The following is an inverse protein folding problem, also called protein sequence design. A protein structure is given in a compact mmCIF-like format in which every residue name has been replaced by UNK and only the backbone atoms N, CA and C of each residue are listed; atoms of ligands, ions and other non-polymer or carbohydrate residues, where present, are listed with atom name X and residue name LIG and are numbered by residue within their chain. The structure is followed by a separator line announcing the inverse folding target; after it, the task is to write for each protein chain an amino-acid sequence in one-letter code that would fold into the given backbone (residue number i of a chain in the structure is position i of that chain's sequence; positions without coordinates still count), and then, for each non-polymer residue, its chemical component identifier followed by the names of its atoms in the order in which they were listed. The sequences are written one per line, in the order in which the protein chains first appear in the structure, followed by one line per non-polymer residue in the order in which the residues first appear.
data_IF_407619215529
#
_entry.id   IF_407619215529
#
_cell.length_a   1.000
_cell.length_b   1.000
_cell.length_c   1.000
_cell.angle_alpha   90.00
_cell.angle_beta   90.00
_cell.angle_gamma   90.00
#
_symmetry.space_group_name_H-M   'P 1'
#
loop_
_entity.id
_entity.type
_entity.pdbx_description
1 polymer ?
#
# COMPACT_ATOMS: atom_id res chain seq x y z
N UNK A 1 23.96 -46.84 38.15
CA UNK A 1 23.90 -47.07 37.21
C UNK A 1 24.10 -45.46 36.17
N UNK A 2 25.21 -45.87 35.58
CA UNK A 2 25.79 -44.33 34.88
C UNK A 2 25.12 -43.64 33.97
N UNK A 3 24.81 -42.61 33.70
CA UNK A 3 23.87 -41.93 32.55
C UNK A 3 24.50 -42.43 31.46
N UNK A 4 25.84 -42.84 30.96
CA UNK A 4 26.30 -43.11 29.82
C UNK A 4 25.99 -44.94 29.87
N UNK A 5 25.70 -45.46 30.40
CA UNK A 5 25.27 -46.40 30.19
C UNK A 5 23.73 -46.53 29.70
N UNK A 6 22.75 -46.06 30.39
CA UNK A 6 21.90 -45.81 29.78
C UNK A 6 20.99 -45.57 28.66
N UNK A 7 22.58 -44.31 28.28
CA UNK A 7 22.02 -43.82 26.95
C UNK A 7 22.59 -44.71 25.78
N UNK A 8 24.14 -45.76 26.12
CA UNK A 8 24.07 -46.71 25.37
C UNK A 8 23.15 -47.72 25.08
N UNK A 9 22.42 -48.13 26.04
CA UNK A 9 21.43 -49.34 25.99
C UNK A 9 20.02 -48.93 24.84
N UNK A 10 19.49 -47.21 25.13
CA UNK A 10 18.84 -46.75 24.48
C UNK A 10 18.72 -46.65 23.42
N UNK A 11 20.17 -46.20 22.71
CA UNK A 11 21.04 -46.30 21.17
C UNK A 11 20.86 -47.63 20.25
N UNK A 12 21.07 -48.62 21.18
CA UNK A 12 21.48 -50.08 20.63
C UNK A 12 19.84 -50.75 20.77
N UNK A 13 18.54 -50.02 21.40
CA UNK A 13 17.57 -51.13 21.31
C UNK A 13 16.85 -49.36 19.90
N UNK A 14 17.46 -48.52 20.07
CA UNK A 14 16.52 -47.59 18.52
C UNK A 14 17.12 -48.68 17.25
N UNK A 15 18.39 -48.77 17.57
CA UNK A 15 18.82 -49.39 16.29
C UNK A 15 18.28 -50.89 15.61
N UNK A 16 18.09 -51.73 16.90
CA UNK A 16 17.27 -53.12 16.56
C UNK A 16 16.05 -52.99 16.49
N UNK A 17 15.43 -51.72 16.21
CA UNK A 17 13.46 -51.45 15.80
C UNK A 17 14.01 -50.04 15.06
N UNK A 18 15.18 -50.05 13.82
CA UNK A 18 15.46 -48.78 12.91
C UNK A 18 14.40 -48.47 12.46
N UNK A 19 13.64 -49.70 11.56
CA UNK A 19 12.06 -49.01 10.92
C UNK A 19 10.71 -48.10 11.54
N UNK A 20 10.84 -49.36 12.67
CA UNK A 20 9.80 -48.31 13.69
C UNK A 20 10.08 -47.06 14.17
N UNK A 21 11.42 -46.98 14.79
CA UNK A 21 11.88 -45.82 15.38
C UNK A 21 12.08 -44.55 13.86
N UNK A 22 12.22 -45.31 12.86
CA UNK A 22 11.99 -44.38 11.65
C UNK A 22 10.70 -43.53 11.53
N UNK A 23 10.06 -44.63 11.18
CA UNK A 23 8.31 -44.71 10.81
C UNK A 23 7.70 -43.13 12.07
N UNK A 24 7.90 -43.36 13.01
CA UNK A 24 7.27 -42.88 14.15
C UNK A 24 8.03 -41.68 14.67
N UNK A 25 9.54 -41.37 14.35
CA UNK A 25 10.25 -40.06 14.31
C UNK A 25 9.60 -39.24 12.90
N UNK A 26 9.70 -40.05 11.57
CA UNK A 26 9.27 -39.32 10.70
C UNK A 26 7.84 -38.45 10.57
N UNK A 27 6.96 -39.37 11.57
CA UNK A 27 4.96 -39.15 11.89
C UNK A 27 5.63 -37.68 12.86
N UNK A 28 6.24 -37.72 13.70
CA UNK A 28 6.55 -36.89 14.38
C UNK A 28 7.29 -35.51 13.87
N UNK A 29 8.24 -35.47 12.74
CA UNK A 29 8.59 -34.51 12.21
C UNK A 29 7.66 -33.61 11.55
N UNK A 30 6.62 -34.72 10.78
CA UNK A 30 6.03 -33.91 9.96
C UNK A 30 4.46 -33.57 10.93
N UNK A 31 4.17 -34.02 11.59
CA UNK A 31 3.26 -33.27 12.81
C UNK A 31 3.84 -31.79 13.38
N UNK A 32 5.24 -31.87 13.63
CA UNK A 32 5.76 -30.42 13.92
C UNK A 32 5.92 -29.78 13.05
N UNK A 33 6.39 -30.06 12.11
CA UNK A 33 6.53 -29.11 10.60
C UNK A 33 5.52 -28.66 10.41
N UNK A 34 4.49 -29.27 10.54
CA UNK A 34 2.92 -28.89 9.93
C UNK A 34 2.52 -27.94 11.09
N UNK A 35 2.52 -27.93 12.21
CA UNK A 35 2.17 -26.57 12.97
C UNK A 35 3.13 -25.33 12.73
N UNK A 36 4.31 -25.60 12.74
CA UNK A 36 5.20 -24.43 12.45
C UNK A 36 4.91 -23.81 11.41
N UNK A 37 4.65 -24.25 10.02
CA UNK A 37 4.56 -23.74 9.27
C UNK A 37 3.12 -22.75 9.11
N UNK A 38 2.00 -23.35 9.74
CA UNK A 38 0.57 -22.99 9.76
C UNK A 38 0.87 -21.48 10.71
N UNK A 39 1.62 -22.05 11.84
CA UNK A 39 1.80 -20.77 12.69
C UNK A 39 2.63 -19.75 12.40
N UNK A 40 3.72 -19.88 11.05
CA UNK A 40 4.36 -18.64 10.26
C UNK A 40 3.81 -18.35 9.81
N UNK A 41 2.83 -18.94 8.91
CA UNK A 41 1.92 -18.37 7.53
C UNK A 41 1.00 -17.37 8.48
N UNK A 42 0.12 -17.65 9.42
CA UNK A 42 -0.53 -16.95 10.33
C UNK A 42 0.03 -15.84 10.94
N UNK A 43 1.28 -15.66 11.35
CA UNK A 43 1.87 -14.78 11.79
C UNK A 43 2.21 -13.78 10.67
N UNK A 44 3.02 -14.00 9.40
CA UNK A 44 3.21 -13.67 8.10
C UNK A 44 1.96 -12.34 7.16
N UNK A 45 0.86 -13.77 7.90
CA UNK A 45 -0.50 -12.87 7.01
C UNK A 45 -0.65 -11.79 7.86
N UNK A 46 -1.00 -11.78 9.02
CA UNK A 46 -1.13 -10.77 10.70
C UNK A 46 -0.15 -9.86 10.13
N UNK A 47 0.74 -10.34 10.27
CA UNK A 47 1.92 -9.02 9.84
C UNK A 47 1.40 -8.05 8.67
N UNK A 48 1.31 -8.72 7.57
CA UNK A 48 1.28 -7.98 6.16
C UNK A 48 -0.04 -7.18 6.32
N UNK A 49 -1.13 -7.65 7.01
CA UNK A 49 -2.71 -7.36 6.81
C UNK A 49 -2.28 -5.81 7.99
N UNK A 50 -1.94 -5.66 8.70
CA UNK A 50 -1.34 -4.40 10.15
C UNK A 50 -0.65 -4.02 9.46
N UNK A 51 0.49 -4.23 8.73
CA UNK A 51 1.48 -3.51 7.58
C UNK A 51 1.06 -2.56 6.40
N UNK A 52 -0.11 -3.10 6.10
CA UNK A 52 -1.53 -2.58 4.99
C UNK A 52 -2.04 -1.18 5.58
N UNK A 53 -2.60 -1.43 6.84
CA UNK A 53 -3.24 -0.81 7.90
C UNK A 53 -2.80 -0.09 8.48
N UNK A 54 -1.68 -0.04 8.67
CA UNK A 54 -0.56 1.17 9.08
C UNK A 54 -0.11 2.17 8.11
N UNK A 55 -0.36 1.70 6.76
CA UNK A 55 0.34 2.24 5.08
C UNK A 55 -1.22 2.97 5.29
N UNK A 56 -2.04 2.26 5.32
CA UNK A 56 -3.12 3.20 4.78
C UNK A 56 -3.46 4.18 5.68
N UNK A 57 -3.32 4.55 6.93
CA UNK A 57 -3.28 5.53 7.94
C UNK A 57 -4.47 4.96 8.79
N UNK A 58 -4.30 5.32 9.82
CA UNK A 58 -5.21 4.88 11.21
C UNK A 58 -6.67 5.79 11.14
N UNK A 59 -6.57 6.88 10.90
CA UNK A 59 -7.76 7.22 11.49
C UNK A 59 -8.13 8.74 10.25
N UNK A 60 -8.47 7.61 8.85
CA UNK A 60 -8.79 8.28 7.60
C UNK A 60 -9.80 7.82 7.42
N UNK A 61 -10.97 9.30 7.34
CA UNK A 61 -11.93 9.07 7.02
C UNK A 61 -12.54 9.90 5.12
N UNK A 62 -13.15 9.18 4.25
CA UNK A 62 -12.79 9.08 3.11
C UNK A 62 -14.43 9.64 2.86
N UNK A 63 -14.77 10.62 1.85
CA UNK A 63 -15.90 11.01 1.99
C UNK A 63 -16.17 11.01 0.60
N UNK A 64 -16.83 10.21 -0.28
CA UNK A 64 -17.17 10.48 -1.77
C UNK A 64 -18.71 10.83 -1.94
N UNK A 65 -18.53 11.53 -2.94
CA UNK A 65 -19.97 11.61 -3.47
C UNK A 65 -20.53 9.96 -3.84
N UNK A 66 -21.96 9.83 -3.29
CA UNK A 66 -22.89 9.04 -3.35
C UNK A 66 -23.16 8.70 -4.91
N UNK A 67 -23.03 7.28 -5.42
CA UNK A 67 -24.24 6.83 -6.22
C UNK A 67 -25.59 7.79 -6.07
N UNK A 68 -26.12 8.51 -6.82
CA UNK A 68 -27.09 9.54 -6.78
C UNK A 68 -28.33 8.58 -7.64
N UNK A 69 -28.80 7.71 -7.47
CA UNK A 69 -29.72 6.70 -8.46
C UNK A 69 -31.01 5.99 -7.58
N UNK A 70 -32.12 6.86 -7.46
CA UNK A 70 -33.18 6.30 -7.43
C UNK A 70 -33.71 6.20 -8.56
N UNK A 71 -33.25 5.06 -9.41
CA UNK A 71 -33.83 4.87 -10.21
C UNK A 71 -34.18 3.09 -11.20
N UNK A 72 -34.33 2.58 -12.04
CA UNK A 72 -33.64 1.40 -12.46
C UNK A 72 -32.50 1.14 -12.28
N UNK A 73 -31.71 2.70 -13.23
CA UNK A 73 -30.56 2.28 -13.82
C UNK A 73 -29.69 2.62 -12.38
N UNK A 74 -28.55 2.01 -12.10
CA UNK A 74 -27.65 2.12 -10.96
C UNK A 74 -26.54 2.65 -11.28
N UNK A 75 -26.04 3.49 -11.58
CA UNK A 75 -24.79 4.42 -11.93
C UNK A 75 -23.97 3.94 -11.19
N UNK A 76 -22.85 4.18 -11.55
CA UNK A 76 -21.42 3.62 -10.02
C UNK A 76 -21.00 4.47 -9.65
N UNK A 77 -20.33 3.74 -8.58
CA UNK A 77 -19.67 5.38 -7.34
C UNK A 77 -19.06 6.14 -8.10
N UNK A 78 -19.28 7.39 -7.96
CA UNK A 78 -18.57 8.10 -8.68
C UNK A 78 -19.24 8.77 -10.03
N UNK A 79 -20.55 8.53 -10.63
CA UNK A 79 -20.48 8.90 -11.56
C UNK A 79 -21.61 10.32 -11.44
N UNK A 80 -22.26 10.55 -10.22
CA UNK A 80 -22.01 11.85 -9.93
C UNK A 80 -21.09 12.95 -9.50
N UNK A 81 -20.61 13.40 -10.11
CA UNK A 81 -19.57 14.80 -9.08
C UNK A 81 -20.54 15.79 -8.45
N UNK A 82 -20.70 15.93 -7.11
CA UNK A 82 -21.89 16.22 -6.57
C UNK A 82 -20.85 16.94 -5.76
N UNK A 83 -19.27 16.65 -4.91
CA UNK A 83 -18.93 17.01 -3.86
C UNK A 83 -17.93 18.69 -4.51
N UNK A 84 -18.03 19.63 -4.13
CA UNK A 84 -17.19 20.54 -4.42
C UNK A 84 -15.94 21.35 -3.62
N UNK A 85 -15.06 22.17 -4.10
CA UNK A 85 -14.12 22.39 -3.31
C UNK A 85 -14.28 23.71 -2.01
N UNK A 86 -15.66 24.08 -2.01
CA UNK A 86 -16.47 24.71 -1.17
C UNK A 86 -17.30 23.69 0.28
N UNK A 87 -17.17 22.48 -0.64
CA UNK A 87 -17.62 21.55 0.66
C UNK A 87 -16.95 21.54 0.90
N UNK A 88 -15.25 20.95 1.01
CA UNK A 88 -14.19 20.72 1.45
C UNK A 88 -13.73 21.82 2.80
N UNK A 89 -14.03 22.94 2.18
CA UNK A 89 -14.11 24.25 3.29
C UNK A 89 -14.86 24.49 4.23
N UNK A 90 -16.26 23.47 3.88
CA UNK A 90 -17.12 24.05 4.65
C UNK A 90 -17.03 22.79 5.76
N UNK A 91 -16.83 21.59 5.51
CA UNK A 91 -16.34 20.47 6.53
C UNK A 91 -14.93 21.08 7.38
N UNK A 92 -14.24 21.56 6.32
CA UNK A 92 -12.96 22.28 7.55
C UNK A 92 -13.67 23.04 8.35
N UNK A 93 -14.56 23.85 8.39
CA UNK A 93 -14.61 25.38 9.54
C UNK A 93 -15.96 24.00 9.69
N UNK A 94 -16.60 23.64 10.03
CA UNK A 94 -17.65 23.38 10.61
C UNK A 94 -17.53 21.38 11.25
N UNK A 95 -16.39 21.31 10.96
CA UNK A 95 -16.50 19.66 11.70
C UNK A 95 -14.92 20.33 13.01
N UNK A 96 -15.15 19.86 13.89
CA UNK A 96 -14.29 19.72 15.07
C UNK A 96 -13.08 18.79 14.95
N UNK A 97 -12.05 18.70 15.18
CA UNK A 97 -11.07 17.71 15.22
C UNK A 97 -10.52 17.05 14.15
N UNK A 98 -10.87 17.50 13.07
CA UNK A 98 -9.64 17.94 11.58
C UNK A 98 -8.33 18.12 11.68
N UNK A 99 -7.61 17.15 11.43
CA UNK A 99 -6.02 17.40 11.57
C UNK A 99 -5.67 18.08 10.13
N UNK A 100 -6.03 16.98 9.21
CA UNK A 100 -5.63 17.47 7.68
C UNK A 100 -6.68 17.22 6.87
N UNK A 101 -7.30 17.71 5.63
CA UNK A 101 -7.93 17.75 4.71
C UNK A 101 -7.47 17.77 3.45
N UNK A 102 -7.83 16.98 2.53
CA UNK A 102 -7.64 17.48 1.35
C UNK A 102 -8.51 16.82 0.30
N UNK A 103 -8.43 17.52 -0.63
CA UNK A 103 -9.68 17.60 -1.57
C UNK A 103 -8.98 16.71 -2.81
N UNK A 104 -9.96 15.56 -3.63
CA UNK A 104 -9.37 14.73 -4.20
C UNK A 104 -9.69 14.05 -5.51
N UNK A 105 -9.41 14.57 -6.83
CA UNK A 105 -10.17 14.12 -8.13
C UNK A 105 -8.76 12.93 -8.72
N UNK A 106 -9.79 12.19 -8.89
CA UNK A 106 -9.14 10.75 -9.57
C UNK A 106 -9.64 10.83 -11.06
N UNK A 107 -8.78 10.54 -12.36
CA UNK A 107 -8.77 10.41 -13.36
C UNK A 107 -7.44 9.34 -13.93
N UNK A 108 -8.31 8.43 -15.14
CA UNK A 108 -6.87 7.89 -15.58
C UNK A 108 -6.58 8.70 -16.93
N UNK A 109 -5.42 8.85 -17.09
CA UNK A 109 -4.44 9.15 -18.18
C UNK A 109 -3.41 9.12 -18.68
N UNK A 110 -2.60 9.07 -19.76
CA UNK A 110 -1.36 8.91 -20.17
C UNK A 110 -0.47 9.80 -20.09
N UNK A 111 0.59 9.41 -18.97
CA UNK A 111 1.79 10.72 -19.10
C UNK A 111 3.13 9.87 -19.79
N UNK A 112 3.61 10.86 -20.55
CA UNK A 112 4.75 11.29 -21.31
C UNK A 112 5.75 11.92 -20.96
N UNK A 113 6.80 11.08 -21.11
CA UNK A 113 7.88 11.80 -21.11
C UNK A 113 8.79 11.56 -22.51
N UNK A 114 10.03 12.58 -22.10
CA UNK A 114 10.47 12.40 -23.76
C UNK A 114 10.90 10.85 -24.35
N UNK A 115 10.62 10.01 -23.57
CA UNK A 115 11.34 8.48 -24.68
C UNK A 115 9.83 7.43 -24.16
N UNK A 116 9.18 7.87 -23.11
CA UNK A 116 8.77 7.20 -22.98
C UNK A 116 6.97 7.51 -22.08
N UNK A 117 6.04 6.76 -22.30
CA UNK A 117 4.84 6.96 -21.91
C UNK A 117 3.89 5.50 -21.34
N UNK A 118 3.17 6.23 -20.27
CA UNK A 118 2.73 4.86 -19.01
C UNK A 118 1.46 5.42 -18.62
N UNK A 119 0.52 4.61 -18.83
CA UNK A 119 -1.10 5.18 -18.35
C UNK A 119 -1.31 4.68 -17.38
N UNK A 120 -1.82 5.81 -16.73
CA UNK A 120 -1.69 5.37 -14.70
C UNK A 120 -2.81 6.67 -14.51
N UNK A 121 -3.51 6.30 -13.11
CA UNK A 121 -4.07 7.21 -12.90
C UNK A 121 -3.48 8.35 -12.22
N UNK A 122 -4.20 9.69 -12.11
CA UNK A 122 -3.32 10.82 -11.52
C UNK A 122 -4.72 11.13 -10.60
N UNK A 123 -4.20 11.72 -9.90
CA UNK A 123 -4.73 12.28 -8.38
C UNK A 123 -4.69 13.86 -8.75
N UNK A 124 -5.24 14.54 -8.63
CA UNK A 124 -5.54 15.73 -8.34
C UNK A 124 -5.87 15.87 -6.85
N UNK A 125 -4.83 16.45 -5.71
CA UNK A 125 -4.68 16.62 -4.81
C UNK A 125 -4.39 17.88 -3.56
N UNK A 126 -4.69 18.22 -2.47
CA UNK A 126 -4.06 19.22 -1.90
C UNK A 126 -2.72 18.61 -1.32
N UNK A 127 -1.48 19.77 -0.47
CA UNK A 127 -0.43 19.00 -0.20
C UNK A 127 -0.88 18.50 0.80
N UNK A 128 -1.42 18.45 2.00
CA UNK A 128 -1.64 17.54 2.76
C UNK A 128 -1.76 16.07 2.36
N UNK A 129 -1.85 15.98 1.51
CA UNK A 129 -2.21 14.13 1.51
C UNK A 129 -0.63 13.56 1.65
N UNK A 130 0.00 14.21 1.94
CA UNK A 130 1.46 13.42 1.86
C UNK A 130 1.51 13.40 3.65
N UNK A 131 1.20 13.94 4.08
CA UNK A 131 1.05 14.00 5.47
C UNK A 131 -0.11 12.97 6.03
N UNK A 132 -1.05 13.19 5.50
CA UNK A 132 -2.62 12.19 5.49
C UNK A 132 -2.35 10.52 5.41
N UNK A 133 -1.69 10.43 4.40
CA UNK A 133 -1.10 8.82 3.55
C UNK A 133 0.21 8.47 4.26
N UNK A 134 1.04 9.55 5.05
CA UNK A 134 2.34 9.52 5.35
C UNK A 134 3.38 8.92 4.20
N UNK A 135 3.01 9.51 2.78
CA UNK A 135 3.94 9.30 2.16
C UNK A 135 5.63 10.31 2.08
N UNK A 136 6.46 9.85 2.38
CA UNK A 136 7.59 10.43 2.19
C UNK A 136 8.02 10.17 0.79
N UNK A 137 8.72 11.25 0.27
CA UNK A 137 9.32 11.07 -1.01
C UNK A 137 10.12 11.27 -1.17
N UNK A 138 10.97 10.04 -1.99
CA UNK A 138 12.41 9.56 -1.99
C UNK A 138 13.33 10.81 -2.48
N UNK A 139 13.22 11.54 -3.81
CA UNK A 139 13.46 12.29 -4.41
C UNK A 139 12.54 13.58 -4.18
N UNK A 140 13.12 14.57 -4.20
CA UNK A 140 12.69 16.01 -4.23
C UNK A 140 12.26 16.50 -3.16
N UNK A 141 11.08 17.04 -3.13
CA UNK A 141 9.69 17.14 -2.08
C UNK A 141 8.64 17.05 -2.90
N UNK A 142 7.38 17.31 -1.60
CA UNK A 142 6.03 17.42 -2.42
C UNK A 142 5.29 18.69 -2.46
N UNK A 143 4.86 19.04 -3.32
CA UNK A 143 4.51 20.23 -3.65
C UNK A 143 3.73 21.62 -2.39
N UNK A 144 3.83 22.49 -2.50
CA UNK A 144 2.92 23.19 -0.98
C UNK A 144 1.97 23.91 -1.58
N UNK A 145 1.28 24.75 -0.23
CA UNK A 145 0.26 25.15 -0.77
C UNK A 145 0.54 26.58 -1.45
N UNK A 146 1.89 27.10 -1.60
CA UNK A 146 2.17 28.16 -2.76
C UNK A 146 1.84 27.76 -3.49
N UNK A 147 2.44 26.53 -4.49
CA UNK A 147 2.71 26.28 -5.55
C UNK A 147 1.35 25.37 -5.95
N UNK A 148 -0.16 25.54 -5.26
CA UNK A 148 -1.30 25.27 -5.69
C UNK A 148 -1.74 26.71 -5.61
N UNK A 149 -1.94 27.73 -4.66
CA UNK A 149 -2.47 28.89 -5.04
C UNK A 149 -1.80 30.05 -6.29
N UNK A 150 -0.62 29.79 -6.73
CA UNK A 150 0.42 30.09 -7.65
C UNK A 150 -0.45 29.37 -9.23
N UNK A 151 -0.67 28.15 -8.78
CA UNK A 151 -1.35 27.13 -10.38
C UNK A 151 -0.62 26.71 -10.54
N UNK A 152 1.17 26.49 -9.92
CA UNK A 152 1.77 26.02 -10.46
C UNK A 152 2.08 24.49 -11.19
N UNK A 153 2.29 24.24 -12.34
CA UNK A 153 1.78 22.74 -13.08
C UNK A 153 3.08 21.78 -12.47
N UNK A 154 3.05 21.44 -11.24
CA UNK A 154 3.86 20.36 -10.60
C UNK A 154 3.29 18.96 -10.17
N UNK A 155 3.87 18.03 -10.17
CA UNK A 155 3.56 17.01 -10.36
C UNK A 155 4.35 15.90 -9.79
N UNK A 156 3.90 14.88 -8.90
CA UNK A 156 5.02 14.39 -7.91
C UNK A 156 4.25 12.65 -8.50
N UNK A 157 5.52 12.12 -9.24
CA UNK A 157 5.54 10.69 -10.11
C UNK A 157 5.53 9.46 -8.20
N UNK A 158 4.69 8.55 -8.56
CA UNK A 158 4.64 7.30 -7.89
C UNK A 158 6.03 6.35 -8.52
N UNK A 159 6.49 5.49 -7.49
CA UNK A 159 7.76 5.01 -7.46
C UNK A 159 7.29 4.16 -9.44
N UNK A 160 6.43 3.59 -9.18
CA UNK A 160 6.44 2.45 -10.30
C UNK A 160 6.00 3.14 -11.80
N UNK A 161 5.34 4.24 -11.76
CA UNK A 161 5.75 5.67 -13.02
C UNK A 161 7.12 6.34 -13.42
N UNK A 162 7.53 6.77 -12.43
CA UNK A 162 9.01 6.78 -12.57
C UNK A 162 9.97 5.84 -12.79
N UNK A 163 9.63 5.09 -12.36
CA UNK A 163 10.58 3.57 -13.35
C UNK A 163 10.45 3.43 -14.66
N UNK A 164 9.14 3.74 -14.77
CA UNK A 164 8.83 3.15 -16.17
C UNK A 164 8.88 4.57 -17.42
N UNK A 165 8.86 5.07 -16.69
CA UNK A 165 9.40 6.56 -17.56
C UNK A 165 10.71 7.26 -17.63
N UNK A 166 11.43 7.10 -16.58
CA UNK A 166 12.65 7.37 -16.25
C UNK A 166 14.37 6.32 -16.39
N UNK A 167 13.08 4.61 -16.15
CA UNK A 167 14.27 3.74 -15.69
C UNK A 167 14.38 3.52 -14.05
N UNK A 168 14.38 2.18 -13.65
CA UNK A 168 14.54 2.05 -12.29
C UNK A 168 15.32 2.80 -11.08
N UNK A 169 15.32 3.29 -10.51
CA UNK A 169 15.56 4.07 -9.63
C UNK A 169 16.17 5.38 -10.14
N UNK A 170 15.86 6.07 -11.07
CA UNK A 170 16.39 7.28 -11.73
C UNK A 170 15.74 8.23 -10.95
N UNK A 171 16.43 9.72 -10.67
CA UNK A 171 16.24 10.49 -10.03
C UNK A 171 15.11 11.67 -10.73
N UNK A 172 14.43 11.75 -10.87
CA UNK A 172 12.88 12.55 -11.69
C UNK A 172 13.02 13.88 -11.24
N UNK A 173 13.25 14.23 -10.51
CA UNK A 173 13.40 15.57 -9.91
C UNK A 173 13.93 16.72 -11.10
N UNK A 174 12.81 17.93 -11.44
CA UNK A 174 12.86 18.78 -12.13
C UNK A 174 12.50 17.99 -13.87
N UNK A 175 12.30 16.68 -14.12
CA UNK A 175 12.18 16.43 -15.73
C UNK A 175 11.01 16.73 -15.62
N UNK A 176 10.68 17.08 -17.00
CA UNK A 176 9.34 17.64 -17.24
C UNK A 176 8.42 16.61 -18.12
N UNK A 177 7.26 15.97 -17.54
CA UNK A 177 6.36 14.98 -17.97
C UNK A 177 4.97 16.16 -18.47
N UNK A 178 4.33 15.34 -19.53
CA UNK A 178 3.02 15.93 -20.13
C UNK A 178 1.65 14.92 -19.53
N UNK A 179 0.82 15.39 -19.45
CA UNK A 179 -0.35 14.72 -18.87
C UNK A 179 -1.76 15.89 -20.05
N UNK A 180 -2.29 15.19 -20.88
CA UNK A 180 -2.91 15.43 -21.53
C UNK A 180 -2.37 16.90 -22.43
N UNK A 181 -1.32 16.88 -22.94
CA UNK A 181 -1.00 17.93 -23.54
C UNK A 181 -0.44 18.76 -22.58
N UNK A 182 -0.54 18.94 -21.44
CA UNK A 182 -0.29 20.24 -20.49
C UNK A 182 1.82 19.59 -19.59
N UNK A 183 2.14 20.59 -19.96
CA UNK A 183 3.73 20.42 -19.39
C UNK A 183 3.32 20.32 -17.56
N UNK A 184 4.09 19.36 -17.02
CA UNK A 184 4.16 19.47 -15.58
C UNK A 184 5.90 19.51 -15.26
#
# INVERSE_FOLDING_TARGET
MSILMTLVVAVKALRRNAMRTALTALGMIIGVAAVIVMVAIGTGASASIQSQIRSAGSNIVMVSAGSGGFGPVRQGQGAVVTLTADDADAIRREVPGIKYLSPGLNTRQQVVAATANWNTQIQGTGPELAAIRSWPTQFGSFFTEDDVTAARKVAVLGSVVRDQLFGAGADATGETVRIKNQPF
#
